data_IF_744130960156
#
_entry.id   IF_744130960156
#
_cell.length_a   1.000
_cell.length_b   1.000
_cell.length_c   1.000
_cell.angle_alpha   90.00
_cell.angle_beta   90.00
_cell.angle_gamma   90.00
#
_symmetry.space_group_name_H-M   'P 1'
#
loop_
_entity.id
_entity.type
_entity.pdbx_description
1 polymer ?
#
# COMPACT_ATOMS: atom_id res chain seq x y z
N UNK A 1 10.22 3.02 9.16
CA UNK A 1 11.68 3.04 9.78
C UNK A 1 11.88 2.76 11.56
N UNK A 2 13.20 1.85 12.32
CA UNK A 2 13.04 1.64 13.32
C UNK A 2 14.60 1.86 13.51
N UNK A 3 14.60 1.68 14.74
CA UNK A 3 16.28 2.22 15.33
C UNK A 3 16.43 0.73 15.96
N UNK A 4 17.30 0.63 15.21
CA UNK A 4 17.84 -1.11 16.26
C UNK A 4 19.11 -0.94 17.59
N UNK A 5 19.21 -0.99 18.34
CA UNK A 5 20.01 -0.62 19.20
C UNK A 5 20.70 -2.16 19.22
N UNK A 6 21.99 -1.82 18.62
CA UNK A 6 23.10 -2.96 19.15
C UNK A 6 24.09 -2.28 20.34
N UNK A 7 24.98 -4.04 20.52
CA UNK A 7 26.24 -3.35 21.18
C UNK A 7 27.26 -2.49 21.00
N UNK A 8 27.37 -1.94 19.77
CA UNK A 8 28.28 -1.24 19.10
C UNK A 8 27.77 -0.05 18.24
N UNK A 9 26.77 0.64 18.98
CA UNK A 9 25.90 1.62 18.76
C UNK A 9 24.34 1.17 18.05
N UNK A 10 23.02 2.19 17.26
CA UNK A 10 22.56 2.17 17.24
C UNK A 10 22.54 2.26 15.62
N UNK A 11 21.47 1.06 14.68
CA UNK A 11 21.60 0.81 13.53
C UNK A 11 20.16 1.31 12.93
N UNK A 12 20.02 2.35 11.94
CA UNK A 12 18.82 2.72 11.51
C UNK A 12 18.15 1.56 10.49
N UNK A 13 16.99 1.01 10.68
CA UNK A 13 16.66 0.07 9.49
C UNK A 13 15.38 0.95 8.91
N UNK A 14 15.30 1.45 7.75
CA UNK A 14 14.87 2.17 7.23
C UNK A 14 14.15 1.23 5.76
N UNK A 15 15.00 0.56 5.26
CA UNK A 15 15.11 -0.01 4.03
C UNK A 15 14.35 -1.68 4.41
N UNK A 16 13.34 -2.22 3.15
CA UNK A 16 12.97 -3.20 3.01
C UNK A 16 14.11 -4.24 2.40
N UNK A 17 14.67 -5.32 3.19
CA UNK A 17 16.08 -6.04 3.14
C UNK A 17 16.12 -6.96 2.05
N UNK A 18 14.90 -7.33 1.69
CA UNK A 18 14.56 -8.78 0.74
C UNK A 18 14.70 -8.22 -0.73
N UNK A 19 14.65 -6.63 -1.16
CA UNK A 19 14.80 -6.40 -2.55
C UNK A 19 15.74 -6.72 -2.98
N UNK A 20 16.56 -7.66 -4.22
CA UNK A 20 17.53 -8.43 -5.09
C UNK A 20 17.78 -7.23 -6.38
N UNK A 21 18.18 -6.01 -6.17
CA UNK A 21 17.83 -5.32 -7.32
C UNK A 21 18.95 -5.98 -8.98
N UNK A 22 19.50 -6.38 -8.54
CA UNK A 22 20.93 -7.59 -9.33
C UNK A 22 20.22 -9.04 -10.14
N UNK A 23 18.88 -8.76 -9.86
CA UNK A 23 18.15 -10.25 -9.93
C UNK A 23 17.81 -10.27 -11.81
N UNK A 24 18.47 -11.14 -12.36
CA UNK A 24 17.93 -11.07 -13.85
C UNK A 24 17.29 -12.66 -14.29
N UNK A 25 16.75 -12.66 -15.48
CA UNK A 25 16.07 -13.61 -15.65
C UNK A 25 16.93 -14.92 -15.83
N UNK A 26 17.72 -14.74 -16.51
CA UNK A 26 18.70 -15.93 -16.52
C UNK A 26 19.45 -16.70 -14.86
N UNK A 27 20.00 -15.32 -14.17
CA UNK A 27 19.76 -15.72 -12.72
C UNK A 27 18.48 -16.61 -12.07
N UNK A 28 17.32 -16.25 -12.27
CA UNK A 28 16.16 -16.91 -11.77
C UNK A 28 16.30 -18.27 -12.73
N UNK A 29 16.05 -18.37 -14.11
CA UNK A 29 16.10 -20.01 -14.77
C UNK A 29 17.57 -20.86 -14.33
N UNK A 30 18.40 -20.09 -13.36
CA UNK A 30 19.03 -21.25 -13.05
C UNK A 30 18.72 -21.64 -11.73
N UNK A 31 17.75 -21.70 -10.92
CA UNK A 31 17.01 -21.83 -9.91
C UNK A 31 16.46 -23.34 -9.75
N UNK A 32 16.76 -24.16 -8.84
CA UNK A 32 16.10 -25.36 -8.59
C UNK A 32 14.56 -25.52 -7.97
N UNK A 33 13.70 -26.23 -8.55
CA UNK A 33 12.58 -25.94 -7.97
C UNK A 33 12.98 -26.76 -6.23
N UNK A 34 12.03 -25.68 -5.63
CA UNK A 34 11.96 -25.69 -4.18
C UNK A 34 11.30 -26.78 -3.12
N UNK A 35 10.08 -27.15 -3.62
CA UNK A 35 8.97 -28.03 -3.42
C UNK A 35 8.82 -29.56 -3.82
N UNK A 36 8.81 -30.05 -5.50
CA UNK A 36 8.88 -30.51 -5.99
C UNK A 36 9.92 -30.85 -7.03
N UNK A 37 10.38 -31.95 -7.21
CA UNK A 37 11.71 -32.25 -8.22
C UNK A 37 11.15 -31.99 -9.50
N UNK A 38 10.01 -32.12 -9.64
CA UNK A 38 9.31 -31.29 -11.20
C UNK A 38 8.57 -30.10 -11.21
N UNK A 39 8.57 -29.49 -10.12
CA UNK A 39 7.73 -28.50 -10.04
C UNK A 39 8.35 -27.03 -10.56
N UNK A 40 7.27 -26.14 -11.00
CA UNK A 40 7.96 -25.06 -11.18
C UNK A 40 8.25 -24.10 -10.16
N UNK A 41 8.10 -24.20 -8.92
CA UNK A 41 8.25 -22.49 -7.73
C UNK A 41 9.81 -23.06 -6.90
N UNK A 42 10.05 -22.15 -7.26
CA UNK A 42 11.69 -21.59 -7.06
C UNK A 42 11.77 -20.82 -5.63
N UNK A 43 13.21 -20.78 -4.80
CA UNK A 43 13.37 -19.55 -4.18
C UNK A 43 13.38 -18.07 -4.88
N UNK A 44 13.24 -18.21 -5.58
CA UNK A 44 13.22 -16.48 -6.56
C UNK A 44 11.70 -16.03 -7.33
N UNK A 45 10.88 -17.21 -7.29
CA UNK A 45 9.57 -16.46 -7.87
C UNK A 45 8.48 -17.07 -6.73
N UNK A 46 8.72 -17.24 -5.49
CA UNK A 46 8.29 -17.99 -4.02
C UNK A 46 8.70 -16.67 -3.28
N UNK A 47 7.74 -15.97 -1.90
CA UNK A 47 8.04 -15.11 -1.44
C UNK A 47 8.77 -15.89 -0.35
N UNK A 48 9.97 -15.46 0.27
CA UNK A 48 11.01 -15.59 1.31
C UNK A 48 10.21 -15.52 2.89
N UNK A 49 10.32 -16.24 3.92
CA UNK A 49 9.78 -15.89 5.11
C UNK A 49 10.70 -14.11 5.42
N UNK A 50 9.69 -13.76 6.18
CA UNK A 50 10.03 -12.24 6.24
C UNK A 50 9.62 -11.80 7.45
N UNK A 51 9.94 -10.69 8.40
CA UNK A 51 9.34 -10.29 9.71
C UNK A 51 9.22 -8.86 9.77
N UNK A 52 8.02 -8.43 9.69
CA UNK A 52 7.38 -6.88 9.42
C UNK A 52 6.01 -6.98 10.63
N UNK A 53 5.35 -5.46 10.89
CA UNK A 53 4.21 -4.86 11.46
C UNK A 53 3.60 -4.23 10.30
N UNK A 54 2.28 -3.83 10.43
CA UNK A 54 1.62 -2.48 9.96
C UNK A 54 0.30 -2.26 10.54
N UNK A 55 -0.58 -0.67 10.25
CA UNK A 55 -1.22 -0.33 10.91
C UNK A 55 -1.99 0.72 10.04
N UNK A 56 -3.09 0.68 10.08
CA UNK A 56 -3.90 1.83 9.60
C UNK A 56 -5.08 2.06 10.16
N UNK A 57 -5.46 3.54 10.05
CA UNK A 57 -6.79 3.74 10.69
C UNK A 57 -7.45 4.04 9.49
N UNK A 58 -8.96 3.59 9.68
CA UNK A 58 -10.09 3.76 8.81
C UNK A 58 -10.93 5.08 9.88
N UNK A 59 -11.58 5.50 8.51
CA UNK A 59 -12.33 6.38 8.79
C UNK A 59 -13.78 5.94 8.53
N UNK A 60 -15.46 6.64 8.86
CA UNK A 60 -16.42 6.54 8.15
C UNK A 60 -16.45 7.57 6.80
N UNK A 61 -16.93 7.12 5.90
CA UNK A 61 -16.86 7.77 4.75
C UNK A 61 -18.02 9.01 5.09
N UNK A 62 -17.51 10.30 4.95
CA UNK A 62 -18.23 11.76 4.93
C UNK A 62 -19.69 11.44 4.66
N UNK A 63 -20.79 11.71 5.19
CA UNK A 63 -22.12 12.23 4.97
C UNK A 63 -22.21 13.20 3.74
N UNK A 64 -22.30 12.58 2.43
CA UNK A 64 -22.71 13.63 1.32
C UNK A 64 -23.25 14.68 1.88
N UNK A 65 -22.87 15.87 1.73
CA UNK A 65 -23.96 17.36 1.73
C UNK A 65 -25.21 17.19 1.08
N UNK A 66 -25.99 17.76 1.70
CA UNK A 66 -27.35 17.71 0.66
C UNK A 66 -27.18 18.65 0.26
N UNK A 67 -27.99 18.36 -1.54
CA UNK A 67 -28.04 18.92 -2.56
C UNK A 67 -28.84 20.76 -1.90
N UNK A 68 -27.23 21.43 -2.78
CA UNK A 68 -27.69 23.00 -2.56
C UNK A 68 -28.93 23.23 -2.92
N UNK A 69 -29.56 24.35 -2.12
CA UNK A 69 -31.42 24.77 -2.08
C UNK A 69 -31.24 24.58 -3.89
N UNK A 70 -32.41 24.46 -4.46
CA UNK A 70 -32.84 25.05 -5.83
C UNK A 70 -33.18 26.63 -5.56
N UNK A 71 -32.23 27.27 -6.91
CA UNK A 71 -32.23 28.47 -6.80
C UNK A 71 -33.78 29.05 -7.12
N UNK A 72 -34.26 29.95 -6.12
CA UNK A 72 -35.47 30.51 -5.85
C UNK A 72 -36.10 31.14 -6.79
N UNK A 73 -36.60 30.69 -7.65
CA UNK A 73 -37.76 30.93 -9.01
C UNK A 73 -37.41 32.73 -8.94
N UNK A 74 -36.82 33.38 -9.97
CA UNK A 74 -36.93 34.61 -10.57
C UNK A 74 -38.02 35.51 -9.99
N UNK A 75 -39.39 35.10 -10.19
CA UNK A 75 -40.67 36.02 -10.07
C UNK A 75 -40.64 36.09 -8.73
N UNK A 76 -40.50 34.92 -7.59
CA UNK A 76 -41.05 35.38 -6.38
C UNK A 76 -39.79 37.21 -5.90
N UNK A 77 -38.70 37.04 -6.67
CA UNK A 77 -37.95 38.49 -6.10
C UNK A 77 -39.04 39.93 -7.01
N UNK A 78 -40.01 39.19 -7.58
CA UNK A 78 -40.59 40.79 -8.13
C UNK A 78 -41.12 41.27 -7.49
N UNK A 79 -41.54 43.20 -6.95
CA UNK A 79 -41.89 43.64 -6.49
C UNK A 79 -43.81 43.22 -6.43
N UNK A 80 -43.95 42.78 -7.12
CA UNK A 80 -45.48 42.51 -8.27
C UNK A 80 -46.56 41.18 -7.26
N UNK A 81 -45.88 40.85 -6.32
CA UNK A 81 -46.68 39.70 -5.75
C UNK A 81 -46.84 39.92 -4.62
N UNK A 82 -47.79 41.56 -4.11
CA UNK A 82 -48.69 41.33 -2.97
C UNK A 82 -50.01 42.17 -3.45
#
# INVERSE_FOLDING_TARGET
MIEVKGRKGSELFGKDERNRPETTAESLARLRPAFRKDGSITAGNAPGLNSGAAASIAWKPMKPLPPSPSPVPANWASPTTW
#
